data_IF_889970679428
#
_entry.id   IF_889970679428
#
_cell.length_a   1.000
_cell.length_b   1.000
_cell.length_c   1.000
_cell.angle_alpha   90.00
_cell.angle_beta   90.00
_cell.angle_gamma   90.00
#
_symmetry.space_group_name_H-M   'P 1'
#
loop_
_entity.id
_entity.type
_entity.pdbx_description
1 polymer ?
#
# COMPACT_ATOMS: atom_id res chain seq x y z
N UNK A 1 -2.49 17.82 -16.87
CA UNK A 1 -3.95 17.95 -15.88
C UNK A 1 -4.40 16.58 -15.49
N UNK A 2 -4.88 16.17 -16.78
CA UNK A 2 -5.69 14.39 -16.57
C UNK A 2 -5.01 13.98 -15.88
N UNK A 3 -3.42 13.21 -15.61
CA UNK A 3 -2.62 12.52 -14.67
C UNK A 3 -2.88 13.15 -13.18
N UNK A 4 -3.05 13.94 -12.90
CA UNK A 4 -3.21 14.68 -11.51
C UNK A 4 -4.77 14.68 -10.81
N UNK A 5 -5.45 14.66 -11.69
CA UNK A 5 -7.00 14.21 -11.71
C UNK A 5 -7.52 12.83 -11.31
N UNK A 6 -6.65 11.89 -12.17
CA UNK A 6 -6.92 10.46 -11.72
C UNK A 6 -5.91 10.04 -10.60
N UNK A 7 -4.70 10.72 -10.38
CA UNK A 7 -4.32 10.58 -8.91
C UNK A 7 -4.87 10.78 -7.87
N UNK A 8 -5.77 11.80 -7.87
CA UNK A 8 -6.61 12.20 -6.59
C UNK A 8 -7.80 11.58 -6.71
N UNK A 9 -8.16 10.67 -7.51
CA UNK A 9 -9.60 10.04 -7.65
C UNK A 9 -8.97 8.92 -6.90
N UNK A 10 -8.14 8.34 -7.35
CA UNK A 10 -7.02 6.94 -7.11
C UNK A 10 -7.02 7.14 -5.84
N UNK A 11 -6.44 8.50 -5.25
CA UNK A 11 -6.61 8.51 -3.63
C UNK A 11 -7.27 8.77 -2.49
N UNK A 12 -8.11 9.37 -3.45
CA UNK A 12 -9.65 9.08 -2.80
C UNK A 12 -10.46 7.67 -2.45
N UNK A 13 -10.16 6.91 -3.49
CA UNK A 13 -11.07 5.34 -3.36
C UNK A 13 -9.63 4.65 -2.44
N UNK A 14 -8.58 5.50 -2.55
CA UNK A 14 -7.75 4.26 -1.25
C UNK A 14 -8.25 4.83 0.24
N UNK A 15 -8.55 5.90 0.32
CA UNK A 15 -8.78 6.29 1.52
C UNK A 15 -10.00 5.85 1.90
N UNK A 16 -10.82 5.58 1.55
CA UNK A 16 -12.24 5.08 1.49
C UNK A 16 -12.60 4.07 1.44
N UNK A 17 -11.36 3.02 1.28
CA UNK A 17 -11.51 1.61 1.00
C UNK A 17 -10.68 1.33 2.73
N UNK A 18 -9.69 1.91 3.31
CA UNK A 18 -8.84 1.61 4.39
C UNK A 18 -10.13 1.85 5.39
N UNK A 19 -11.10 2.73 5.55
CA UNK A 19 -11.96 2.90 6.24
C UNK A 19 -13.10 1.98 6.19
N UNK A 20 -13.37 1.15 4.92
CA UNK A 20 -13.90 0.70 4.83
C UNK A 20 -13.82 -1.34 5.47
N UNK A 21 -12.75 -1.68 5.32
CA UNK A 21 -11.98 -2.46 5.51
C UNK A 21 -11.78 -2.62 7.41
N UNK A 22 -11.32 -1.69 7.72
CA UNK A 22 -11.04 -1.36 9.07
C UNK A 22 -12.46 -1.38 10.28
N UNK A 23 -13.93 -1.02 8.94
CA UNK A 23 -15.06 -1.52 9.58
C UNK A 23 -15.79 -2.71 9.44
N UNK A 24 -15.35 -3.03 8.18
CA UNK A 24 -15.41 -4.87 8.72
C UNK A 24 -14.90 -5.97 9.24
N UNK A 25 -13.36 -5.48 9.53
CA UNK A 25 -12.74 -6.03 10.51
C UNK A 25 -13.07 -5.71 12.13
N UNK A 26 -14.07 -4.71 11.90
CA UNK A 26 -14.72 -4.26 13.87
C UNK A 26 -15.91 -5.06 13.24
N UNK A 27 -16.83 -5.51 12.40
CA UNK A 27 -17.80 -6.12 12.12
C UNK A 27 -17.68 -7.61 12.51
N UNK A 28 -16.18 -8.41 12.12
CA UNK A 28 -15.83 -9.16 12.32
C UNK A 28 -15.31 -10.09 13.42
N UNK A 29 -16.32 -8.96 14.71
CA UNK A 29 -16.48 -9.41 15.99
C UNK A 29 -14.81 -9.85 16.60
N UNK A 30 -13.69 -8.95 15.85
CA UNK A 30 -12.30 -9.14 17.00
C UNK A 30 -12.38 -8.19 17.87
N UNK A 31 -11.71 -9.19 19.19
CA UNK A 31 -12.00 -9.30 20.52
C UNK A 31 -11.15 -7.91 20.98
N UNK A 32 -10.06 -7.58 20.47
CA UNK A 32 -8.81 -6.87 20.14
C UNK A 32 -8.76 -5.43 19.48
N UNK A 33 -8.25 -4.12 20.01
CA UNK A 33 -7.83 -3.46 19.05
C UNK A 33 -6.69 -3.75 18.19
N UNK A 34 -5.80 -4.35 19.03
CA UNK A 34 -4.73 -4.95 17.93
C UNK A 34 -5.43 -6.01 16.92
N UNK A 35 -6.03 -7.06 17.60
CA UNK A 35 -6.38 -7.88 16.42
C UNK A 35 -7.27 -7.39 15.22
N UNK A 36 -8.17 -6.14 15.51
CA UNK A 36 -8.73 -5.51 14.67
C UNK A 36 -8.03 -4.74 13.46
N UNK A 37 -6.71 -4.14 14.41
CA UNK A 37 -5.31 -3.48 13.19
C UNK A 37 -4.80 -4.45 12.22
N UNK A 38 -4.48 -5.96 12.92
CA UNK A 38 -3.93 -7.14 12.48
C UNK A 38 -4.89 -7.98 10.95
N UNK A 39 -5.95 -7.98 11.73
CA UNK A 39 -7.05 -8.38 10.25
C UNK A 39 -6.84 -6.87 9.17
N UNK A 40 -7.18 -5.57 9.35
CA UNK A 40 -7.06 -4.74 8.22
C UNK A 40 -5.81 -5.04 7.78
N UNK A 41 -4.61 -4.82 8.29
CA UNK A 41 -3.20 -5.25 7.72
C UNK A 41 -3.49 -6.17 6.65
N UNK A 42 -3.75 -6.95 7.06
CA UNK A 42 -3.67 -8.63 6.09
C UNK A 42 -4.84 -7.91 4.96
N UNK A 43 -6.20 -7.73 5.42
CA UNK A 43 -7.05 -7.51 3.76
C UNK A 43 -6.63 -6.49 3.04
N UNK A 44 -6.03 -5.46 3.94
CA UNK A 44 -5.61 -4.18 2.54
C UNK A 44 -4.25 -4.84 1.95
N UNK A 45 -3.60 -5.72 3.09
CA UNK A 45 -2.33 -6.10 1.91
C UNK A 45 -3.26 -7.27 0.77
N UNK A 46 -3.83 -8.00 1.00
CA UNK A 46 -4.20 -8.60 -0.10
C UNK A 46 -4.96 -8.04 -0.95
N UNK A 47 -5.93 -7.38 -0.47
CA UNK A 47 -6.15 -6.34 -1.67
C UNK A 47 -5.27 -5.93 -2.61
N UNK A 48 -4.47 -4.98 -2.14
CA UNK A 48 -3.25 -4.38 -3.00
C UNK A 48 -2.32 -5.74 -3.79
N UNK A 49 -2.45 -6.47 -3.16
CA UNK A 49 -1.38 -7.77 -3.71
C UNK A 49 -2.59 -8.20 -5.07
N UNK A 50 -3.42 -8.48 -4.65
CA UNK A 50 -3.85 -9.56 -5.64
C UNK A 50 -4.75 -8.60 -6.73
N UNK A 51 -5.49 -7.62 -6.34
CA UNK A 51 -6.59 -6.45 -7.42
C UNK A 51 -5.54 -5.70 -8.01
N UNK A 52 -4.53 -4.67 -7.00
CA UNK A 52 -3.27 -4.02 -7.70
C UNK A 52 -2.60 -3.91 -8.45
N UNK A 53 -2.11 -5.72 -8.08
CA UNK A 53 -0.65 -5.96 -8.79
C UNK A 53 -0.92 -7.08 -9.54
N UNK A 54 -1.42 -8.03 -9.11
CA UNK A 54 -1.95 -9.21 -9.58
C UNK A 54 -2.88 -8.37 -11.09
N UNK A 55 -4.33 -7.99 -10.30
CA UNK A 55 -5.59 -7.81 -11.14
C UNK A 55 -4.89 -6.76 -12.52
N UNK A 56 -4.08 -5.64 -11.82
CA UNK A 56 -3.64 -4.41 -13.08
C UNK A 56 -2.62 -5.56 -14.07
N UNK A 57 -1.62 -6.44 -13.92
CA UNK A 57 -0.82 -7.11 -14.72
C UNK A 57 -1.80 -8.18 -15.53
N UNK A 58 -2.97 -8.80 -14.45
CA UNK A 58 -3.78 -9.50 -15.85
C UNK A 58 -4.68 -8.84 -16.71
N UNK A 59 -5.26 -8.28 -16.00
CA UNK A 59 -6.31 -7.12 -16.90
C UNK A 59 -5.31 -6.20 -17.70
N UNK A 60 -4.83 -5.54 -16.94
CA UNK A 60 -3.72 -4.97 -18.48
C UNK A 60 -3.83 -5.94 -20.25
N UNK A 61 -3.24 -6.86 -19.55
CA UNK A 61 -2.92 -7.92 -20.65
C UNK A 61 -4.48 -8.84 -21.30
N UNK A 62 -4.95 -8.95 -20.74
CA UNK A 62 -6.89 -9.36 -21.00
C UNK A 62 -7.01 -8.21 -22.16
N UNK A 63 -7.07 -7.02 -21.35
CA UNK A 63 -7.93 -5.81 -22.39
C UNK A 63 -7.05 -5.96 -23.96
N UNK A 64 -6.08 -5.79 -23.67
CA UNK A 64 -4.79 -5.70 -24.98
C UNK A 64 -4.62 -7.20 -26.03
N UNK A 65 -4.85 -8.45 -25.68
CA UNK A 65 -5.11 -9.89 -26.32
C UNK A 65 -6.60 -10.01 -26.40
N UNK A 66 -7.49 -9.06 -26.18
CA UNK A 66 -9.20 -9.66 -25.83
C UNK A 66 -9.45 -9.76 -26.91
N UNK A 67 -9.01 -9.40 -28.14
CA UNK A 67 -9.36 -9.66 -28.82
C UNK A 67 -8.57 -11.89 -30.44
N UNK A 68 -7.36 -11.04 -29.79
CA UNK A 68 -6.91 -12.12 -30.20
C UNK A 68 -7.16 -13.82 -29.31
N UNK A 69 -8.08 -13.81 -27.86
CA UNK A 69 -8.17 -14.81 -27.24
C UNK A 69 -9.25 -15.40 -27.81
N UNK A 70 -10.36 -14.22 -28.62
CA UNK A 70 -11.53 -14.83 -29.10
C UNK A 70 -11.71 -15.60 -29.65
N UNK A 71 -10.17 -15.50 -30.68
CA UNK A 71 -10.01 -16.02 -31.92
C UNK A 71 -9.19 -17.30 -32.08
N UNK A 72 -8.12 -17.59 -30.99
CA UNK A 72 -6.99 -18.47 -30.82
C UNK A 72 -7.22 -19.21 -29.79
N UNK A 73 -7.71 -19.12 -28.61
CA UNK A 73 -7.82 -19.69 -27.51
C UNK A 73 -7.04 -19.78 -26.32
N UNK A 74 -6.96 -20.50 -25.45
CA UNK A 74 -6.30 -20.01 -24.19
C UNK A 74 -5.11 -19.99 -24.11
N UNK A 75 -4.23 -21.03 -25.17
CA UNK A 75 -2.37 -21.27 -25.14
C UNK A 75 -2.04 -19.82 -25.28
N UNK A 76 -2.49 -18.91 -26.23
CA UNK A 76 -2.19 -17.64 -26.50
C UNK A 76 -1.82 -16.36 -25.36
N UNK A 77 -2.92 -17.02 -24.74
CA UNK A 77 -3.29 -15.61 -23.17
C UNK A 77 -2.27 -16.29 -22.49
N UNK A 78 -1.24 -17.60 -22.34
CA UNK A 78 -0.37 -17.54 -21.48
C UNK A 78 1.06 -16.81 -21.60
N UNK A 79 1.28 -17.06 -23.11
CA UNK A 79 2.19 -16.39 -23.60
C UNK A 79 2.24 -14.84 -23.94
N UNK A 80 0.84 -14.56 -24.66
CA UNK A 80 0.79 -12.93 -24.41
C UNK A 80 0.98 -11.93 -22.41
N UNK A 81 0.96 -13.04 -21.72
CA UNK A 81 0.55 -12.77 -20.02
C UNK A 81 2.47 -12.68 -20.08
N UNK A 82 2.83 -13.66 -20.50
CA UNK A 82 4.46 -14.06 -20.61
C UNK A 82 5.14 -12.15 -21.00
N UNK A 83 4.61 -11.94 -22.19
CA UNK A 83 4.93 -11.04 -22.49
C UNK A 83 4.52 -9.71 -22.22
N UNK A 84 3.74 -9.73 -21.33
CA UNK A 84 3.04 -8.44 -21.07
C UNK A 84 3.74 -8.06 -19.98
N UNK A 85 4.66 -8.36 -19.09
CA UNK A 85 4.87 -8.25 -17.63
C UNK A 85 6.26 -7.37 -17.82
N UNK A 86 6.83 -7.69 -19.00
CA UNK A 86 7.45 -6.11 -19.22
C UNK A 86 7.10 -4.86 -19.27
N UNK A 87 5.52 -5.25 -19.71
CA UNK A 87 5.50 -3.04 -20.18
C UNK A 87 4.44 -3.00 -19.22
N UNK A 88 3.91 -3.99 -18.13
CA UNK A 88 3.27 -3.61 -16.83
C UNK A 88 4.40 -2.79 -15.64
N UNK A 89 5.69 -3.44 -16.08
CA UNK A 89 6.55 -3.29 -15.05
C UNK A 89 7.03 -1.53 -15.48
N UNK A 90 6.60 -0.71 -16.39
CA UNK A 90 6.71 0.48 -16.77
C UNK A 90 5.83 1.25 -16.25
N UNK A 91 4.33 0.76 -15.73
CA UNK A 91 3.67 1.80 -14.95
C UNK A 91 3.69 1.45 -13.29
N UNK A 92 4.54 0.36 -12.66
CA UNK A 92 4.82 0.14 -11.42
C UNK A 92 6.26 1.03 -11.22
N UNK A 93 6.57 1.12 -11.99
CA UNK A 93 8.06 1.77 -11.81
C UNK A 93 7.56 3.47 -11.87
N UNK A 94 6.48 3.60 -12.58
CA UNK A 94 6.00 5.31 -12.31
C UNK A 94 4.88 4.99 -10.96
N UNK A 95 4.33 4.49 -10.59
CA UNK A 95 3.41 4.15 -9.34
C UNK A 95 4.71 4.19 -8.29
N UNK A 96 5.83 3.52 -7.85
CA UNK A 96 7.05 3.66 -7.22
C UNK A 96 7.29 4.69 -6.97
N UNK A 97 7.75 5.57 -8.17
CA UNK A 97 8.20 6.87 -8.23
C UNK A 97 7.43 8.27 -7.32
N UNK A 98 5.94 8.23 -7.91
CA UNK A 98 5.37 8.77 -7.37
C UNK A 98 4.70 8.51 -5.65
N UNK A 99 4.86 7.25 -5.59
CA UNK A 99 4.89 7.12 -3.75
C UNK A 99 6.34 7.69 -3.08
N UNK A 100 7.32 8.23 -3.63
CA UNK A 100 8.69 8.06 -3.49
C UNK A 100 8.55 9.92 -3.44
N UNK A 101 8.36 10.46 -4.53
CA UNK A 101 8.39 11.76 -5.09
C UNK A 101 7.13 12.65 -4.36
N UNK A 102 5.78 12.39 -4.11
CA UNK A 102 4.54 12.88 -4.39
C UNK A 102 4.61 12.16 -2.44
N UNK A 103 3.82 11.19 -2.57
CA UNK A 103 2.95 10.79 -1.82
C UNK A 103 3.77 10.83 -0.06
N UNK A 104 5.24 10.52 -0.05
CA UNK A 104 5.46 10.42 1.45
C UNK A 104 6.39 11.76 1.90
N UNK A 105 6.73 12.76 1.11
CA UNK A 105 6.84 13.97 1.25
C UNK A 105 5.67 14.63 1.83
N UNK A 106 4.97 14.43 0.96
CA UNK A 106 3.68 15.54 0.72
C UNK A 106 2.86 14.99 2.24
N UNK A 107 2.32 13.85 1.91
CA UNK A 107 1.43 13.56 3.30
C UNK A 107 2.13 13.11 4.49
N UNK A 108 3.18 12.70 4.30
CA UNK A 108 3.57 11.74 5.81
C UNK A 108 4.98 12.20 6.52
N UNK A 109 5.53 13.37 6.07
CA UNK A 109 6.71 14.43 6.48
C UNK A 109 5.87 16.02 6.77
N UNK A 110 5.34 16.47 5.88
CA UNK A 110 4.31 17.42 6.07
C UNK A 110 2.79 17.15 7.18
N UNK A 111 2.72 15.92 7.41
CA UNK A 111 1.41 15.41 7.84
C UNK A 111 0.23 16.27 7.92
N UNK A 112 -0.26 16.59 7.02
CA UNK A 112 -1.23 17.26 5.65
C UNK A 112 -2.77 16.95 6.88
N UNK A 113 -2.57 15.51 7.32
CA UNK A 113 -4.07 15.06 7.35
C UNK A 113 -4.24 15.05 9.03
N UNK A 114 -3.07 15.05 9.88
CA UNK A 114 -3.53 15.62 11.32
C UNK A 114 -3.42 16.60 11.78
N UNK A 115 -2.46 17.73 10.48
CA UNK A 115 -2.97 19.21 10.64
C UNK A 115 -3.69 20.04 10.21
N UNK A 116 -4.61 19.06 9.64
CA UNK A 116 -5.72 19.39 9.36
C UNK A 116 -7.01 19.05 10.42
N UNK A 117 -6.84 18.01 11.17
CA UNK A 117 -7.48 17.64 12.39
C UNK A 117 -7.37 18.72 13.21
N UNK A 118 -6.28 18.86 13.56
CA UNK A 118 -5.76 19.97 14.48
C UNK A 118 -6.46 21.22 14.00
N UNK A 119 -6.24 21.79 12.84
CA UNK A 119 -7.13 23.01 12.95
C UNK A 119 -8.58 22.98 13.09
N UNK A 120 -9.25 21.94 12.53
CA UNK A 120 -10.76 21.05 12.62
C UNK A 120 -11.19 21.27 14.70
N UNK A 121 -10.24 20.52 15.02
CA UNK A 121 -10.31 20.24 16.52
C UNK A 121 -10.51 21.84 17.35
N UNK A 122 -9.44 22.47 16.92
CA UNK A 122 -9.23 24.02 17.56
C UNK A 122 -10.61 24.59 17.19
N UNK A 123 -10.77 24.68 15.76
CA UNK A 123 -12.45 25.37 15.66
C UNK A 123 -13.45 24.35 16.40
N UNK A 124 -13.48 23.15 16.35
CA UNK A 124 -14.67 22.66 16.98
C UNK A 124 -14.83 22.23 18.25
N UNK A 125 -13.31 22.78 19.15
CA UNK A 125 -13.51 21.92 20.56
C UNK A 125 -13.55 20.55 20.90
N UNK A 126 -13.56 20.13 19.87
CA UNK A 126 -14.02 18.39 20.05
C UNK A 126 -12.60 17.42 20.37
N UNK A 127 -12.25 17.07 21.21
CA UNK A 127 -11.14 16.59 21.44
C UNK A 127 -10.79 15.02 21.27
N UNK A 128 -12.01 14.67 20.72
CA UNK A 128 -12.27 12.77 19.92
C UNK A 128 -11.75 13.13 18.38
N UNK A 129 -11.60 13.91 17.85
CA UNK A 129 -11.32 13.73 16.66
C UNK A 129 -9.97 13.56 16.60
N UNK A 130 -8.85 13.82 16.82
CA UNK A 130 -7.64 13.52 16.77
C UNK A 130 -7.72 12.03 17.50
N UNK A 131 -8.16 11.49 18.06
CA UNK A 131 -7.98 10.15 19.16
C UNK A 131 -8.55 9.27 17.89
N UNK A 132 -9.43 9.18 17.08
CA UNK A 132 -9.76 8.19 16.29
C UNK A 132 -9.31 8.25 14.63
N UNK A 133 -8.23 9.48 14.45
CA UNK A 133 -7.40 9.68 13.44
C UNK A 133 -6.00 8.41 14.03
N UNK A 134 -5.86 8.18 15.12
CA UNK A 134 -4.40 7.65 15.81
C UNK A 134 -4.96 5.96 15.09
N UNK A 135 -6.00 5.40 15.21
CA UNK A 135 -6.62 3.78 15.12
C UNK A 135 -6.20 3.35 13.74
N UNK A 136 -6.48 4.32 12.58
CA UNK A 136 -6.27 3.99 10.96
C UNK A 136 -4.74 4.32 10.55
N UNK A 137 -3.93 5.09 11.28
CA UNK A 137 -2.80 4.97 10.83
C UNK A 137 -1.61 3.66 10.70
N UNK A 138 -1.31 3.01 11.45
CA UNK A 138 -0.90 2.38 11.60
C UNK A 138 -0.93 1.04 10.24
N UNK A 139 -1.89 0.22 10.35
CA UNK A 139 -2.13 -0.91 9.53
C UNK A 139 -2.21 -0.29 7.82
N UNK A 140 -2.37 0.64 7.42
CA UNK A 140 -2.48 1.27 6.00
C UNK A 140 -1.05 1.72 6.02
N UNK A 141 -0.22 2.16 6.54
CA UNK A 141 1.01 2.58 6.72
C UNK A 141 2.19 1.52 6.26
N UNK A 142 1.67 0.41 6.86
CA UNK A 142 2.05 -1.16 6.77
C UNK A 142 1.77 -1.18 5.37
N UNK A 143 0.40 -1.21 5.38
CA UNK A 143 0.59 -2.03 3.29
C UNK A 143 0.87 -1.44 2.64
N UNK A 144 1.03 0.06 2.74
CA UNK A 144 1.81 1.00 1.19
C UNK A 144 3.12 0.46 1.91
N UNK A 145 3.91 0.46 2.52
CA UNK A 145 5.50 -0.08 2.58
C UNK A 145 5.38 -1.23 1.72
N UNK A 146 4.71 -1.91 2.72
CA UNK A 146 4.59 -3.91 1.83
C UNK A 146 4.51 -3.88 0.54
N UNK A 147 3.50 -3.17 -0.09
CA UNK A 147 3.33 -2.98 -1.57
C UNK A 147 4.60 -2.57 -2.43
N UNK A 148 5.07 -0.96 -2.17
CA UNK A 148 6.77 -0.98 -2.69
C UNK A 148 7.86 -1.60 -2.35
N UNK A 149 7.40 -2.79 -1.25
CA UNK A 149 8.57 -3.80 -1.32
C UNK A 149 7.91 -4.95 -2.35
N UNK A 150 6.82 -5.05 -1.94
CA UNK A 150 7.02 -6.42 -3.13
C UNK A 150 6.52 -6.05 -4.69
N UNK A 151 6.35 -4.89 -5.07
CA UNK A 151 6.66 -4.17 -6.15
C UNK A 151 8.48 -4.43 -6.60
N UNK A 152 9.17 -3.81 -5.53
CA UNK A 152 10.71 -4.42 -5.65
C UNK A 152 11.61 -5.75 -5.92
N UNK A 153 10.58 -6.86 -5.21
CA UNK A 153 10.74 -7.66 -5.42
C UNK A 153 10.76 -9.11 -6.47
N UNK A 154 9.39 -8.55 -7.33
CA UNK A 154 8.80 -9.00 -8.34
C UNK A 154 9.44 -8.45 -9.50
N UNK A 155 9.99 -7.02 -9.41
CA UNK A 155 10.45 -6.45 -10.96
C UNK A 155 11.82 -7.30 -10.59
N UNK A 156 12.68 -7.02 -9.69
CA UNK A 156 14.11 -6.88 -9.69
C UNK A 156 14.77 -7.84 -10.63
N UNK A 157 14.61 -8.68 -10.97
CA UNK A 157 15.07 -9.70 -12.16
C UNK A 157 14.82 -9.24 -13.12
N UNK A 158 13.28 -8.46 -13.65
CA UNK A 158 12.70 -8.07 -14.82
C UNK A 158 13.26 -6.75 -15.31
N UNK A 159 13.20 -6.06 -14.53
CA UNK A 159 13.86 -4.25 -14.65
C UNK A 159 14.59 -3.92 -13.75
N UNK A 160 16.11 -4.36 -13.48
CA UNK A 160 16.98 -3.38 -12.35
C UNK A 160 16.62 -2.29 -12.63
N UNK A 161 16.18 -1.03 -13.56
CA UNK A 161 15.97 0.49 -12.87
C UNK A 161 14.88 0.30 -11.58
N UNK A 162 13.73 -0.78 -11.42
CA UNK A 162 12.84 -0.18 -10.50
C UNK A 162 13.12 -0.32 -9.58
N UNK A 163 14.80 -1.48 -8.77
CA UNK A 163 15.26 -1.58 -7.97
C UNK A 163 16.19 -0.46 -7.31
N UNK A 164 16.33 0.34 -8.18
CA UNK A 164 17.23 1.58 -8.27
C UNK A 164 16.63 2.68 -7.54
N UNK A 165 14.95 2.94 -8.35
CA UNK A 165 14.12 3.47 -7.11
C UNK A 165 13.76 3.05 -5.84
N UNK A 166 13.72 1.71 -5.23
CA UNK A 166 12.99 1.00 -4.46
C UNK A 166 14.63 1.34 -3.14
N UNK A 167 15.75 0.98 -3.66
CA UNK A 167 16.60 1.23 -3.06
C UNK A 167 16.47 2.30 -2.04
N UNK A 168 16.35 3.62 -2.91
CA UNK A 168 16.74 4.95 -2.37
C UNK A 168 15.00 4.98 -0.92
N UNK A 169 14.19 4.61 -1.68
CA UNK A 169 12.98 4.98 -0.87
C UNK A 169 13.32 3.81 0.64
N UNK A 170 13.87 2.71 0.30
CA UNK A 170 14.27 1.99 1.76
C UNK A 170 15.45 2.66 2.56
N UNK A 171 16.36 3.23 2.00
CA UNK A 171 17.40 3.59 2.53
C UNK A 171 17.41 5.20 2.80
N UNK A 172 16.62 5.97 2.40
CA UNK A 172 16.65 7.23 2.97
C UNK A 172 15.16 7.77 3.61
N UNK A 173 14.10 7.30 2.90
CA UNK A 173 12.71 7.82 3.45
C UNK A 173 12.24 7.06 4.19
N UNK A 174 12.37 5.29 4.86
CA UNK A 174 12.24 4.33 5.43
C UNK A 174 12.60 5.15 7.01
N UNK A 175 14.12 5.56 7.32
CA UNK A 175 14.63 6.15 8.06
C UNK A 175 13.95 7.67 8.78
N UNK A 176 13.73 8.64 7.48
CA UNK A 176 13.14 9.66 7.92
C UNK A 176 11.92 9.65 8.49
N UNK A 177 10.90 8.89 7.78
CA UNK A 177 9.26 8.27 8.13
C UNK A 177 9.63 7.94 9.33
N UNK A 178 10.62 6.70 9.95
CA UNK A 178 10.21 5.92 11.08
C UNK A 178 10.45 7.34 12.46
N UNK A 179 11.87 8.10 11.86
CA UNK A 179 11.80 9.17 12.49
C UNK A 179 11.00 10.06 12.79
N UNK A 180 10.32 10.69 11.80
CA UNK A 180 9.21 11.65 11.77
C UNK A 180 7.97 11.25 13.17
N UNK A 181 7.54 9.65 12.29
CA UNK A 181 6.37 9.38 13.35
C UNK A 181 6.85 9.14 14.98
N UNK A 182 7.94 8.68 15.24
CA UNK A 182 8.45 8.43 16.29
C UNK A 182 8.84 10.00 17.16
N UNK A 183 9.07 10.99 16.59
CA UNK A 183 10.05 12.32 16.99
C UNK A 183 8.43 13.00 17.10
N UNK A 184 7.49 13.09 15.96
CA UNK A 184 6.07 14.15 16.10
C UNK A 184 4.88 13.38 16.60
N UNK A 185 4.70 11.83 17.04
CA UNK A 185 3.78 11.48 18.07
C UNK A 185 3.84 12.06 19.48
N UNK A 186 5.26 12.45 20.21
CA UNK A 186 5.28 13.35 21.33
C UNK A 186 4.23 14.14 21.42
N UNK A 187 3.30 14.95 20.91
CA UNK A 187 2.23 15.56 21.77
C UNK A 187 1.41 14.67 22.38
N UNK A 188 1.14 13.36 22.32
CA UNK A 188 0.56 12.12 22.58
C UNK A 188 1.09 11.68 23.56
N UNK A 189 0.65 11.62 24.91
CA UNK A 189 1.47 10.98 25.78
C UNK A 189 1.10 9.17 26.04
N UNK A 190 0.75 8.75 24.49
CA UNK A 190 0.49 7.31 24.59
C UNK A 190 0.33 6.81 23.15
N UNK A 191 1.63 6.31 22.48
CA UNK A 191 1.91 6.07 21.31
C UNK A 191 0.81 4.61 21.09
N UNK A 192 0.16 4.86 19.57
CA UNK A 192 -0.79 4.46 19.43
C UNK A 192 -2.11 4.05 20.35
N UNK A 193 -1.90 4.33 21.36
CA UNK A 193 -2.82 3.82 22.68
C UNK A 193 -2.85 2.51 22.80
N UNK A 194 -1.99 1.53 22.30
CA UNK A 194 -1.86 0.39 22.49
C UNK A 194 -0.63 0.01 22.36
N UNK A 195 -0.13 -0.76 23.25
CA UNK A 195 1.03 -1.74 22.95
C UNK A 195 0.74 -3.08 21.83
N UNK A 196 1.37 -3.62 20.72
CA UNK A 196 1.39 -4.92 20.26
C UNK A 196 2.20 -5.29 20.94
N UNK A 197 3.24 -5.62 21.61
CA UNK A 197 3.74 -6.51 21.85
C UNK A 197 4.95 -7.14 20.76
N UNK A 198 4.75 -6.66 19.14
CA UNK A 198 5.07 -7.22 18.45
C UNK A 198 4.39 -8.11 17.31
N UNK A 199 3.12 -7.91 17.84
CA UNK A 199 2.16 -9.47 17.04
C UNK A 199 2.03 -8.70 15.57
N UNK A 200 2.02 -7.48 14.99
CA UNK A 200 2.44 -7.53 13.66
C UNK A 200 3.24 -8.23 12.62
N UNK A 201 4.96 -8.35 13.34
CA UNK A 201 5.56 -9.21 12.89
C UNK A 201 5.54 -10.15 12.05
N UNK A 202 4.60 -11.32 13.20
CA UNK A 202 4.58 -12.69 11.90
C UNK A 202 3.74 -12.59 10.93
N UNK A 203 2.62 -11.72 10.88
CA UNK A 203 2.04 -11.24 9.80
C UNK A 203 3.00 -10.70 8.70
N UNK A 204 3.29 -9.69 9.13
CA UNK A 204 4.30 -9.11 8.18
C UNK A 204 4.83 -9.93 7.30
N UNK A 205 5.79 -11.28 7.93
CA UNK A 205 6.63 -11.95 7.67
C UNK A 205 6.10 -12.81 6.37
N UNK A 206 4.95 -13.23 7.06
CA UNK A 206 3.67 -14.74 6.16
C UNK A 206 3.96 -13.48 4.77
N UNK A 207 3.22 -12.41 4.77
CA UNK A 207 3.05 -11.22 4.10
C UNK A 207 4.38 -11.59 2.50
N UNK A 208 5.74 -11.04 2.75
CA UNK A 208 6.66 -11.21 2.51
C UNK A 208 6.90 -12.87 1.91
N UNK A 209 7.06 -14.01 2.73
CA UNK A 209 7.30 -14.91 2.17
C UNK A 209 5.93 -15.47 0.98
N UNK A 210 5.08 -14.63 0.78
CA UNK A 210 3.87 -15.32 -0.07
C UNK A 210 4.16 -14.10 -1.13
N UNK A 211 4.90 -12.57 -1.20
CA UNK A 211 5.49 -12.21 -2.37
C UNK A 211 6.33 -13.05 -2.66
N UNK A 212 7.31 -13.33 -2.26
CA UNK A 212 8.44 -14.01 -2.76
C UNK A 212 8.18 -15.36 -3.54
N UNK A 213 7.31 -16.06 -2.71
CA UNK A 213 7.24 -17.20 -3.75
C UNK A 213 6.09 -16.70 -5.04
N UNK A 214 5.63 -15.93 -5.39
CA UNK A 214 4.63 -15.33 -6.11
C UNK A 214 5.72 -14.82 -7.10
N UNK A 215 7.05 -14.19 -6.52
CA UNK A 215 8.06 -13.88 -7.79
C UNK A 215 8.57 -15.03 -8.20
N UNK A 216 8.76 -15.75 -7.66
CA UNK A 216 9.43 -17.23 -8.45
C UNK A 216 7.97 -17.93 -9.53
N UNK A 217 7.10 -18.00 -8.86
CA UNK A 217 6.20 -18.56 -9.92
C UNK A 217 6.28 -17.77 -11.38
N UNK A 218 6.38 -16.49 -11.22
CA UNK A 218 6.27 -15.31 -11.94
C UNK A 218 7.72 -15.67 -12.71
N UNK A 219 8.32 -16.08 -12.31
CA UNK A 219 10.21 -16.38 -12.87
C UNK A 219 10.25 -17.32 -13.59
N UNK A 220 9.43 -18.46 -12.96
CA UNK A 220 9.87 -19.67 -13.22
C UNK A 220 8.53 -20.13 -14.73
#
# INVERSE_FOLDING_TARGET
>A
RVHLACISRVSQALVLYSGLLSFLSRLAGCPDHTAVGISTMRKLWCFNFVLVLLGSSVLGTIFKTLSDVLQDGVCKLIVAVGQAVPTTSTFFIAFVAQELLLFVPMFDVLQLFPLLLLVLQRATRRDDLLRMAQGFHVPYLYARAAMVVNIGILFSCIAPLALVLVLPWHLAVLPVWYREHTLISTPYPQGAGFDAGGEYWPCAMQQQVVALCTAQVVLG
#
